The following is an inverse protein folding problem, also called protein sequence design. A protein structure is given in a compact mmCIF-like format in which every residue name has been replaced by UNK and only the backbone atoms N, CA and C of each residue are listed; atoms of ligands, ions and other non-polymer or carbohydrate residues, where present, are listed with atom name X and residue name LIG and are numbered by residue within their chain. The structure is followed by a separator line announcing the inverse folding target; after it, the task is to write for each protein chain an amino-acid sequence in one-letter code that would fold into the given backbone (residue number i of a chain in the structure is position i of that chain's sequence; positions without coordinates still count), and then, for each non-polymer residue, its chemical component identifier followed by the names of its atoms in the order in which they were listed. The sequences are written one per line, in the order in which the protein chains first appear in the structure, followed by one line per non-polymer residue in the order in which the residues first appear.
data_IF_091139884370
#
_entry.id   IF_091139884370
#
_cell.length_a   1.000
_cell.length_b   1.000
_cell.length_c   1.000
_cell.angle_alpha   90.00
_cell.angle_beta   90.00
_cell.angle_gamma   90.00
#
_symmetry.space_group_name_H-M   'P 1'
#
loop_
_entity.id
_entity.type
_entity.pdbx_description
1 polymer ?
#
# COMPACT_ATOMS: atom_id res chain seq x y z
N UNK A 1 2.89 -1.96 -1.42
CA UNK A 1 3.83 -1.82 -0.41
C UNK A 1 5.30 -2.01 -0.59
N UNK A 2 5.82 -3.25 -1.42
CA UNK A 2 7.25 -3.65 -1.62
C UNK A 2 7.80 -2.46 -1.95
N UNK A 3 7.39 -2.09 -3.87
CA UNK A 3 8.74 -1.16 -4.28
C UNK A 3 8.54 0.27 -3.70
N UNK A 4 7.81 0.80 -2.87
CA UNK A 4 7.93 1.88 -1.92
C UNK A 4 8.66 1.60 -0.76
N UNK A 5 9.27 0.39 -0.13
CA UNK A 5 9.46 0.07 0.91
C UNK A 5 10.88 -0.24 0.63
N UNK A 6 11.50 -0.58 -1.08
CA UNK A 6 13.23 -0.13 -1.37
C UNK A 6 13.41 0.88 -1.54
N UNK A 7 12.44 2.06 -1.22
CA UNK A 7 13.24 3.45 -1.33
C UNK A 7 13.76 3.72 0.09
N UNK A 8 14.41 2.74 0.70
CA UNK A 8 14.41 3.20 2.26
C UNK A 8 14.95 2.11 2.70
N UNK A 9 15.95 1.90 3.58
CA UNK A 9 16.62 1.08 4.31
C UNK A 9 15.65 0.37 5.36
N UNK A 10 15.90 -0.75 5.63
CA UNK A 10 14.84 -2.01 6.47
C UNK A 10 15.29 -1.18 7.85
N UNK A 11 16.54 -0.80 8.27
CA UNK A 11 16.71 0.11 9.42
C UNK A 11 16.09 1.50 9.91
N UNK A 12 16.11 2.14 8.98
CA UNK A 12 15.41 3.01 8.72
C UNK A 12 13.87 3.22 8.97
N UNK A 13 13.34 2.31 8.29
CA UNK A 13 11.52 2.03 8.15
C UNK A 13 11.41 1.55 9.92
N UNK A 14 11.88 0.43 10.35
CA UNK A 14 11.92 0.05 11.99
C UNK A 14 12.34 1.45 13.20
N UNK A 15 12.83 2.24 12.76
CA UNK A 15 13.49 3.72 13.94
C UNK A 15 12.27 4.32 13.37
N UNK A 16 11.83 4.97 12.12
CA UNK A 16 11.23 6.37 11.45
C UNK A 16 9.86 5.79 11.11
N UNK A 17 9.40 4.77 11.04
CA UNK A 17 8.60 4.40 10.15
C UNK A 17 8.39 4.60 8.60
N UNK A 18 7.38 4.30 7.71
CA UNK A 18 7.19 5.08 6.68
C UNK A 18 7.14 6.82 6.42
N UNK A 19 7.65 7.00 5.35
CA UNK A 19 7.29 8.61 5.10
C UNK A 19 5.99 9.19 4.84
N UNK A 20 5.73 10.40 5.22
CA UNK A 20 4.43 10.96 4.92
C UNK A 20 3.49 10.62 3.60
N UNK A 21 4.59 11.11 2.47
CA UNK A 21 4.21 10.31 1.40
C UNK A 21 3.95 9.18 0.77
N UNK A 22 4.85 8.16 1.36
CA UNK A 22 4.60 6.78 0.99
C UNK A 22 3.34 6.52 1.61
N UNK A 23 3.37 6.52 2.89
CA UNK A 23 2.03 6.41 3.76
C UNK A 23 0.85 6.58 2.81
N UNK A 24 0.79 7.83 2.55
CA UNK A 24 -0.94 8.53 1.40
C UNK A 24 -0.86 7.77 -0.01
N UNK A 25 0.76 7.53 -0.75
CA UNK A 25 0.51 6.21 -1.49
C UNK A 25 0.43 5.14 -1.46
N UNK A 26 1.00 4.72 -0.60
CA UNK A 26 -0.02 3.28 -0.11
C UNK A 26 -0.93 3.08 0.30
N UNK A 27 -1.83 4.03 1.05
CA UNK A 27 -3.28 3.94 1.50
C UNK A 27 -4.20 4.25 0.16
N UNK A 28 -3.93 5.32 -0.72
CA UNK A 28 -3.90 4.93 -2.11
C UNK A 28 -4.27 3.89 -3.19
N UNK A 29 -3.40 3.10 -3.02
CA UNK A 29 -3.21 2.01 -3.36
C UNK A 29 -4.09 0.86 -2.69
N UNK A 30 -4.12 0.57 -1.21
CA UNK A 30 -4.66 -0.64 -0.99
C UNK A 30 -6.11 -0.27 -0.20
N UNK A 31 -6.18 0.94 -0.03
CA UNK A 31 -7.59 1.60 0.94
C UNK A 31 -7.70 0.95 2.26
N UNK A 32 -6.23 0.81 2.99
CA UNK A 32 -6.28 0.69 4.19
C UNK A 32 -6.55 1.81 5.21
N UNK A 33 -8.14 2.92 5.61
CA UNK A 33 -7.55 3.53 6.99
C UNK A 33 -6.94 3.84 8.15
N UNK A 34 -6.92 4.91 8.40
CA UNK A 34 -5.94 4.76 9.40
C UNK A 34 -7.14 4.34 10.69
N UNK A 35 -5.88 4.08 12.04
CA UNK A 35 -6.45 3.66 13.27
C UNK A 35 -7.34 4.66 13.82
N UNK A 36 -8.94 4.72 14.15
CA UNK A 36 -9.65 6.08 14.44
C UNK A 36 -9.00 6.68 15.61
N UNK A 37 -8.56 6.35 16.29
CA UNK A 37 -7.60 7.03 17.63
C UNK A 37 -6.22 6.84 17.32
N UNK A 38 -5.54 5.67 17.67
CA UNK A 38 -4.13 5.44 17.78
C UNK A 38 -3.58 6.02 16.67
N UNK A 39 -3.89 6.33 15.51
CA UNK A 39 -3.27 7.14 14.69
C UNK A 39 -3.02 8.74 15.17
N UNK A 40 -3.54 9.10 15.75
CA UNK A 40 -3.67 10.53 16.70
C UNK A 40 -1.97 10.35 17.71
N UNK A 41 -1.62 8.78 17.70
CA UNK A 41 -0.81 8.45 18.97
C UNK A 41 0.50 8.32 18.19
N UNK A 42 0.54 8.33 16.66
CA UNK A 42 1.71 7.97 15.85
C UNK A 42 1.51 6.34 15.67
N UNK A 43 0.49 5.71 15.99
CA UNK A 43 0.19 4.36 15.41
C UNK A 43 -0.75 4.33 14.22
N UNK A 44 -0.02 3.80 13.34
CA UNK A 44 -0.49 3.51 11.15
C UNK A 44 -0.58 2.31 11.10
N UNK A 45 -1.38 1.53 10.81
CA UNK A 45 -1.99 0.64 10.36
C UNK A 45 -0.75 -0.18 9.12
N UNK A 46 -0.93 1.39 8.30
CA UNK A 46 0.62 0.68 7.13
C UNK A 46 2.07 0.52 7.46
N UNK A 47 2.25 1.42 8.75
CA UNK A 47 3.89 1.32 9.70
C UNK A 47 3.94 -0.13 10.33
N UNK A 48 2.96 -0.62 11.03
CA UNK A 48 2.70 -2.05 11.07
C UNK A 48 2.94 -3.23 10.21
N UNK A 49 2.54 -3.00 9.32
CA UNK A 49 2.50 -4.05 8.20
C UNK A 49 3.92 -3.95 7.27
N UNK A 50 4.52 -2.83 7.48
CA UNK A 50 5.99 -2.69 6.78
C UNK A 50 6.50 -3.53 7.57
N UNK A 51 6.56 -2.90 8.91
CA UNK A 51 7.76 -3.76 9.96
C UNK A 51 7.39 -5.23 10.37
N UNK A 52 5.79 -5.69 10.18
CA UNK A 52 5.88 -7.08 9.46
C UNK A 52 6.38 -8.02 8.78
N UNK A 53 6.00 -7.34 7.19
CA UNK A 53 6.82 -7.46 5.97
C UNK A 53 8.33 -8.02 6.12
N UNK A 54 8.60 -6.90 6.62
CA UNK A 54 10.11 -7.03 6.47
C UNK A 54 11.05 -8.18 7.42
N UNK A 55 9.99 -8.28 9.10
CA UNK A 55 10.52 -9.05 9.87
C UNK A 55 10.48 -10.73 9.35
N UNK A 56 9.26 -10.80 8.41
CA UNK A 56 9.18 -12.07 7.72
C UNK A 56 9.45 -12.65 6.30
N UNK A 57 10.17 -11.49 5.44
CA UNK A 57 10.29 -11.72 3.88
C UNK A 57 11.50 -11.17 3.93
N UNK A 58 12.70 -11.31 4.09
CA UNK A 58 14.16 -11.11 3.87
C UNK A 58 15.20 -11.09 2.30
N UNK A 59 13.84 -11.36 1.43
CA UNK A 59 14.24 -11.75 -0.21
C UNK A 59 13.51 -10.53 -0.84
N UNK A 60 13.79 -10.86 -2.06
CA UNK A 60 12.74 -10.11 -3.08
C UNK A 60 11.45 -10.56 -3.23
N UNK A 61 10.43 -10.20 -2.42
CA UNK A 61 9.23 -10.14 -2.28
C UNK A 61 8.84 -10.32 -3.66
N UNK A 62 7.85 -11.41 -4.34
CA UNK A 62 7.09 -11.15 -5.41
C UNK A 62 6.01 -11.05 -5.10
N UNK A 63 4.75 -10.71 -6.21
CA UNK A 63 3.77 -10.44 -5.87
C UNK A 63 2.70 -11.67 -6.06
N UNK A 64 1.90 -12.02 -4.51
CA UNK A 64 1.39 -13.41 -4.38
C UNK A 64 0.36 -13.81 -5.59
N UNK A 65 0.28 -15.02 -6.11
CA UNK A 65 -1.05 -15.24 -6.58
C UNK A 65 -2.17 -15.40 -5.95
N UNK A 66 -2.14 -15.53 -4.88
CA UNK A 66 -3.45 -16.05 -3.88
C UNK A 66 -2.81 -14.82 -2.89
N UNK A 67 -3.57 -13.72 -2.94
CA UNK A 67 -2.87 -12.74 -1.45
C UNK A 67 -3.79 -13.20 -0.26
N UNK A 68 -4.75 -13.87 -0.10
CA UNK A 68 -5.42 -14.60 1.31
C UNK A 68 -5.03 -15.61 1.68
N UNK A 69 -4.47 -16.22 0.49
CA UNK A 69 -3.86 -17.61 1.39
C UNK A 69 -2.63 -17.40 1.88
N UNK A 70 -1.95 -16.34 1.13
CA UNK A 70 -0.52 -15.88 1.45
C UNK A 70 -0.58 -14.92 3.12
N UNK A 71 -1.85 -14.11 3.03
CA UNK A 71 -1.88 -13.48 4.30
C UNK A 71 -2.28 -15.08 5.56
N UNK A 72 -2.83 -15.52 5.11
CA UNK A 72 -3.03 -17.16 6.02
C UNK A 72 -1.40 -17.68 6.44
N UNK A 73 -0.71 -18.09 5.18
CA UNK A 73 0.50 -18.37 5.46
C UNK A 73 1.62 -18.00 6.41
N UNK A 74 1.39 -16.24 6.49
CA UNK A 74 2.22 -15.38 7.17
C UNK A 74 1.69 -15.51 8.52
N UNK A 75 0.45 -15.58 8.75
CA UNK A 75 0.00 -15.75 10.34
C UNK A 75 0.36 -16.79 10.63
N UNK A 76 0.17 -18.43 9.88
CA UNK A 76 0.76 -19.19 10.45
C UNK A 76 1.96 -19.55 11.16
N UNK A 77 2.67 -19.22 9.99
CA UNK A 77 4.27 -18.89 10.39
C UNK A 77 4.58 -18.08 11.22
N UNK A 78 4.31 -16.76 11.76
CA UNK A 78 4.18 -16.58 12.99
C UNK A 78 4.07 -16.47 14.35
N UNK A 79 2.39 -17.53 13.81
CA UNK A 79 2.37 -17.84 15.65
C UNK A 79 2.43 -19.54 15.60
N UNK A 80 2.72 -20.41 14.54
CA UNK A 80 2.86 -21.37 14.82
C UNK A 80 4.17 -22.41 14.41
N UNK A 81 5.02 -21.20 13.87
CA UNK A 81 6.40 -22.01 13.53
C UNK A 81 7.62 -21.08 14.22
N UNK A 82 8.23 -22.43 15.22
CA UNK A 82 9.30 -21.30 15.71
C UNK A 82 10.38 -20.63 14.57
N UNK A 83 10.95 -19.83 15.27
CA UNK A 83 11.50 -18.90 13.98
C UNK A 83 13.07 -19.64 14.45
N UNK A 84 13.53 -19.76 12.97
CA UNK A 84 15.34 -20.61 12.80
C UNK A 84 16.09 -19.56 13.58
N UNK A 85 16.78 -20.31 14.57
CA UNK A 85 17.96 -19.26 15.52
C UNK A 85 19.39 -18.41 15.02
N UNK A 86 19.11 -18.87 13.80
CA UNK A 86 20.84 -18.40 13.54
C UNK A 86 20.77 -16.87 12.24
N UNK A 87 21.64 -16.25 13.12
CA UNK A 87 22.14 -15.28 12.28
C UNK A 87 21.09 -13.92 12.93
N UNK A 88 21.47 -13.17 13.93
CA UNK A 88 20.12 -12.27 14.05
C UNK A 88 20.44 -11.03 14.11
N UNK A 89 19.68 -10.27 13.26
CA UNK A 89 19.62 -8.56 13.81
C UNK A 89 18.09 -8.00 14.03
N UNK A 90 18.19 -6.82 14.60
CA UNK A 90 16.88 -6.17 15.34
C UNK A 90 16.01 -6.08 14.38
N UNK A 91 16.26 -5.77 13.29
CA UNK A 91 14.99 -6.19 12.29
C UNK A 91 14.07 -7.32 12.39
N UNK A 92 14.55 -8.76 12.49
CA UNK A 92 13.90 -10.03 12.20
C UNK A 92 12.80 -9.91 12.86
N UNK A 93 12.60 -9.59 14.18
CA UNK A 93 11.44 -9.73 15.03
C UNK A 93 10.54 -8.52 15.12
N UNK A 94 9.16 -8.71 14.58
CA UNK A 94 8.00 -8.40 14.92
C UNK A 94 8.18 -7.47 16.23
N UNK A 95 8.11 -8.01 16.95
CA UNK A 95 7.61 -7.53 18.18
C UNK A 95 9.15 -6.43 19.00
N UNK A 96 9.75 -6.87 18.71
CA UNK A 96 11.09 -5.81 18.74
C UNK A 96 10.23 -4.50 17.99
N UNK A 97 10.39 -4.68 16.77
CA UNK A 97 10.15 -3.48 16.11
C UNK A 97 8.63 -2.58 16.56
N UNK A 98 8.04 -3.43 16.85
CA UNK A 98 6.58 -2.57 17.36
C UNK A 98 6.85 -1.70 18.75
N UNK A 99 7.44 -2.34 19.32
CA UNK A 99 8.18 -1.75 20.94
C UNK A 99 9.18 -0.40 20.45
N UNK A 100 9.56 -0.49 19.66
CA UNK A 100 10.23 0.77 19.01
C UNK A 100 9.52 2.34 18.20
N UNK A 101 8.36 1.49 18.63
CA UNK A 101 7.39 2.76 18.54
C UNK A 101 7.17 3.56 19.53
N UNK A 102 7.62 2.82 21.02
CA UNK A 102 7.38 3.93 22.16
C UNK A 102 8.51 4.06 22.65
N UNK A 103 9.62 2.69 22.56
CA UNK A 103 10.65 2.76 23.46
C UNK A 103 11.96 3.85 22.50
N UNK A 104 12.42 4.12 23.21
CA UNK A 104 14.27 4.22 22.68
C UNK A 104 14.69 2.93 22.73
N UNK A 105 15.52 3.18 22.15
CA UNK A 105 16.81 2.27 21.36
C UNK A 105 18.42 2.47 22.14
N UNK A 106 18.68 1.61 22.69
CA UNK A 106 20.50 1.49 23.13
C UNK A 106 20.89 0.65 21.86
N UNK A 107 21.84 1.72 20.75
CA UNK A 107 22.74 1.14 19.74
C UNK A 107 23.64 0.14 19.60
N UNK A 108 24.39 0.48 21.10
CA UNK A 108 25.38 -0.97 21.35
C UNK A 108 24.68 -2.15 21.85
N UNK A 109 23.27 -2.29 22.03
CA UNK A 109 23.17 -3.75 22.72
C UNK A 109 23.73 -4.73 21.47
N UNK A 110 24.26 -5.91 21.91
CA UNK A 110 25.06 -7.17 20.73
C UNK A 110 23.92 -8.16 20.81
N UNK A 111 23.09 -8.63 21.52
CA UNK A 111 22.34 -9.74 22.22
C UNK A 111 21.36 -10.02 21.18
N UNK A 112 20.73 -10.97 21.37
CA UNK A 112 19.16 -11.38 20.81
C UNK A 112 17.97 -10.58 21.07
N UNK A 113 17.39 -9.97 20.39
CA UNK A 113 16.30 -9.84 20.81
C UNK A 113 14.82 -10.23 20.58
N UNK A 114 15.01 -11.61 19.92
CA UNK A 114 14.20 -12.64 19.50
C UNK A 114 12.87 -13.09 20.57
N UNK A 115 11.84 -13.23 20.31
CA UNK A 115 11.01 -12.97 21.45
C UNK A 115 10.58 -14.88 21.88
N UNK A 116 10.53 -14.94 23.23
CA UNK A 116 9.99 -16.25 23.13
C UNK A 116 9.11 -17.06 22.52
N UNK A 117 8.85 -17.94 21.93
CA UNK A 117 8.03 -18.50 21.29
C UNK A 117 6.79 -18.86 22.21
N UNK A 118 6.97 -19.51 23.80
CA UNK A 118 5.29 -19.21 24.70
C UNK A 118 4.85 -18.15 24.64
N UNK A 119 5.50 -16.75 24.15
CA UNK A 119 4.46 -15.93 24.36
C UNK A 119 3.51 -15.49 23.16
N UNK A 120 4.35 -16.09 22.27
CA UNK A 120 3.11 -16.42 20.85
C UNK A 120 2.17 -17.89 21.22
N UNK A 121 2.49 -18.64 21.88
CA UNK A 121 1.43 -19.48 22.11
C UNK A 121 0.73 -19.02 22.71
N UNK A 122 0.97 -18.36 23.77
CA UNK A 122 -0.27 -17.80 25.36
C UNK A 122 -0.92 -16.46 23.72
N UNK A 123 -0.47 -16.03 23.08
CA UNK A 123 -1.35 -14.93 22.28
C UNK A 123 -2.59 -15.98 20.98
N UNK A 124 -2.24 -17.30 20.70
CA UNK A 124 -2.74 -18.07 19.78
C UNK A 124 -3.74 -18.91 21.30
N UNK A 125 -3.44 -18.93 22.38
CA UNK A 125 -4.17 -19.99 22.94
C UNK A 125 -5.60 -18.43 23.49
N UNK A 126 -5.16 -17.23 23.76
CA UNK A 126 -6.51 -16.57 23.68
C UNK A 126 -7.51 -16.33 22.80
N UNK A 127 -6.32 -16.12 21.34
CA UNK A 127 -7.10 -15.85 19.87
C UNK A 127 -8.23 -17.07 19.36
N UNK A 128 -7.84 -18.61 20.02
CA UNK A 128 -8.68 -19.38 20.34
C UNK A 128 -9.87 -19.58 21.05
N UNK A 129 -9.96 -18.81 22.31
CA UNK A 129 -11.20 -18.70 23.05
C UNK A 129 -12.15 -17.67 22.00
N UNK A 130 -11.86 -16.90 21.23
CA UNK A 130 -12.79 -15.84 20.41
C UNK A 130 -13.75 -16.77 19.35
N UNK A 131 -15.02 -16.55 19.72
CA UNK A 131 -15.60 -17.00 18.46
C UNK A 131 -15.88 -16.28 17.04
N UNK A 132 -16.09 -16.95 15.74
CA UNK A 132 -16.07 -16.10 14.83
C UNK A 132 -17.51 -15.57 14.94
N UNK A 133 -17.37 -14.24 14.19
CA UNK A 133 -18.53 -13.12 14.80
C UNK A 133 -19.64 -13.32 15.17
N UNK A 134 -19.25 -13.89 16.51
CA UNK A 134 -20.06 -13.76 18.17
C UNK A 134 -19.62 -13.16 19.11
N UNK A 135 -20.13 -11.48 19.04
CA UNK A 135 -19.38 -10.51 19.93
C UNK A 135 -18.39 -9.87 19.78
N UNK A 136 -18.16 -8.81 20.80
CA UNK A 136 -16.97 -7.82 20.68
C UNK A 136 -16.33 -8.21 22.10
N UNK A 137 -15.42 -8.75 22.26
CA UNK A 137 -14.12 -8.85 23.38
C UNK A 137 -13.39 -7.90 23.93
N UNK A 138 -13.75 -7.44 25.37
CA UNK A 138 -12.77 -6.25 25.99
C UNK A 138 -11.22 -7.24 25.88
N UNK A 139 -10.19 -6.21 25.15
CA UNK A 139 -9.34 -5.87 25.21
C UNK A 139 -7.87 -6.66 26.93
N UNK A 140 -9.27 -5.76 27.66
CA UNK A 140 -8.41 -6.18 29.28
C UNK A 140 -8.56 -6.99 29.81
N UNK A 141 -9.78 -7.50 29.59
CA UNK A 141 -10.72 -8.94 30.09
C UNK A 141 -9.58 -10.07 29.49
N UNK A 142 -9.16 -10.51 27.70
CA UNK A 142 -8.23 -10.99 27.44
C UNK A 142 -6.72 -11.16 28.01
N UNK A 143 -6.54 -9.88 28.01
CA UNK A 143 -4.99 -9.76 28.68
C UNK A 143 -5.00 -9.89 30.18
N UNK A 144 -6.09 -9.72 31.17
CA UNK A 144 -6.28 -10.46 32.28
C UNK A 144 -6.51 -12.42 32.72
N UNK A 145 -7.07 -13.09 31.23
CA UNK A 145 -6.82 -14.53 31.00
C UNK A 145 -5.67 -14.64 30.69
N UNK A 146 -4.87 -13.61 29.66
CA UNK A 146 -3.74 -14.44 29.25
C UNK A 146 -2.77 -14.32 30.38
N UNK A 147 -2.63 -13.48 31.54
CA UNK A 147 -2.26 -13.46 32.65
C UNK A 147 -2.34 -14.46 33.86
N UNK A 148 -3.72 -14.50 33.85
CA UNK A 148 -4.26 -15.43 34.68
C UNK A 148 -4.03 -17.04 34.50
N UNK A 149 -4.22 -17.41 32.96
CA UNK A 149 -3.68 -18.46 32.70
C UNK A 149 -2.10 -19.05 32.46
N UNK A 150 -0.97 -17.77 33.12
CA UNK A 150 0.01 -18.13 33.28
C UNK A 150 0.69 -17.57 32.19
N UNK A 151 0.46 -16.95 30.96
CA UNK A 151 1.15 -16.75 30.13
C UNK A 151 1.56 -15.05 30.66
N UNK A 152 3.15 -15.20 30.05
CA UNK A 152 3.72 -13.86 29.70
C UNK A 152 4.64 -13.43 28.24
N UNK A 153 4.79 -12.40 28.05
CA UNK A 153 5.42 -11.52 27.28
C UNK A 153 6.87 -11.82 27.98
N UNK A 154 8.00 -12.65 26.77
CA UNK A 154 9.42 -12.36 27.49
C UNK A 154 9.88 -12.40 25.93
N UNK A 155 11.38 -11.75 26.21
CA UNK A 155 12.03 -12.15 25.20
C UNK A 155 13.15 -13.27 25.83
N UNK A 156 14.29 -14.08 24.69
CA UNK A 156 14.19 -14.89 25.23
C UNK A 156 15.82 -14.58 25.61
N UNK A 157 16.19 -13.48 25.53
CA UNK A 157 17.14 -12.45 26.05
C UNK A 157 16.04 -11.65 27.84
N UNK A 158 16.31 -12.17 28.31
CA UNK A 158 15.50 -10.55 29.38
C UNK A 158 16.33 -9.25 29.67
N UNK A 159 17.36 -9.57 29.59
CA UNK A 159 18.36 -8.26 29.51
C UNK A 159 18.02 -7.41 28.10
N UNK A 160 16.94 -7.51 27.44
CA UNK A 160 16.73 -6.51 26.28
C UNK A 160 16.01 -5.52 27.15
N UNK A 161 15.29 -5.92 27.88
CA UNK A 161 14.06 -4.90 29.21
C UNK A 161 15.03 -4.17 29.70
N UNK A 162 16.45 -4.43 30.19
CA UNK A 162 16.98 -3.58 30.75
C UNK A 162 17.88 -2.89 30.04
N UNK A 163 18.82 -3.14 29.10
CA UNK A 163 19.14 -2.95 28.59
C UNK A 163 19.70 -1.92 27.39
N UNK A 164 18.22 -2.45 26.76
CA UNK A 164 17.75 -2.43 25.10
C UNK A 164 16.55 -1.17 25.20
N UNK A 165 15.97 -1.37 26.31
CA UNK A 165 14.87 -0.36 25.67
C UNK A 165 14.50 0.32 27.01
N UNK A 166 14.20 2.02 26.69
CA UNK A 166 13.77 3.00 27.56
C UNK A 166 12.67 3.64 27.25
N UNK A 167 11.65 4.17 27.84
CA UNK A 167 10.58 5.46 27.51
C UNK A 167 10.81 6.14 28.22
N UNK A 168 11.21 7.45 27.17
CA UNK A 168 10.98 8.89 27.85
C UNK A 168 9.98 9.24 28.65
N UNK A 169 10.45 9.95 29.61
CA UNK A 169 9.55 10.56 30.46
C UNK A 169 9.59 11.27 31.56
N UNK A 170 9.19 11.97 32.37
CA UNK A 170 9.05 12.72 33.69
C UNK A 170 8.46 12.02 34.96
N UNK A 171 7.10 11.47 34.38
CA UNK A 171 6.40 10.64 35.19
C UNK A 171 5.12 9.34 34.45
N UNK A 172 5.26 8.62 35.50
CA UNK A 172 4.11 7.42 34.91
C UNK A 172 2.98 7.69 36.37
N UNK A 173 1.57 8.05 35.79
CA UNK A 173 0.36 7.95 37.55
C UNK A 173 0.57 6.13 36.42
N UNK A 174 0.18 5.66 37.60
CA UNK A 174 -0.68 4.34 38.09
C UNK A 174 -1.37 4.37 38.89
N UNK A 175 -2.61 3.45 38.89
CA UNK A 175 -3.85 3.35 39.90
C UNK A 175 -3.31 3.53 41.32
N UNK A 176 -2.28 3.24 41.75
CA UNK A 176 -1.69 2.93 43.14
C UNK A 176 -0.38 3.79 43.18
N UNK A 177 0.10 4.61 42.41
CA UNK A 177 1.49 4.75 42.69
C UNK A 177 1.90 5.81 41.71
N UNK A 178 2.65 7.18 41.80
CA UNK A 178 3.41 7.70 40.82
C UNK A 178 4.90 7.62 40.51
N UNK A 179 5.43 7.03 39.40
CA UNK A 179 7.14 6.76 38.96
C UNK A 179 7.03 7.68 38.68
N UNK A 180 8.58 8.54 38.84
CA UNK A 180 9.56 9.44 38.61
C UNK A 180 10.52 8.88 38.02
N UNK A 181 10.95 9.66 36.86
CA UNK A 181 12.51 9.55 35.85
C UNK A 181 13.32 10.26 36.56
N UNK A 182 14.56 9.96 37.58
CA UNK A 182 15.73 10.47 37.82
C UNK A 182 16.76 10.62 36.51
N UNK A 183 16.23 9.96 35.56
CA UNK A 183 17.51 9.68 34.45
C UNK A 183 16.73 10.56 33.29
N UNK A 184 18.00 11.27 32.44
CA UNK A 184 17.61 11.43 31.10
C UNK A 184 16.87 10.84 30.24
N UNK A 185 17.50 9.31 30.14
CA UNK A 185 16.43 8.15 29.44
C UNK A 185 15.42 7.58 29.81
N UNK A 186 14.98 8.15 31.23
CA UNK A 186 13.78 8.09 31.46
C UNK A 186 13.37 6.57 32.03
N UNK A 187 12.16 6.08 31.73
CA UNK A 187 12.15 4.09 32.44
C UNK A 187 12.26 3.05 31.69
N UNK A 188 12.57 1.98 32.52
CA UNK A 188 12.82 0.80 31.91
C UNK A 188 11.65 0.19 32.19
N UNK A 189 11.44 -1.00 31.51
CA UNK A 189 10.14 -1.98 31.43
C UNK A 189 10.16 -3.18 31.97
N UNK A 190 10.61 -2.65 33.46
CA UNK A 190 11.39 -3.94 34.18
C UNK A 190 10.22 -3.85 35.10
N UNK A 191 10.14 -4.91 36.33
CA UNK A 191 9.52 -4.70 37.87
C UNK A 191 8.28 -4.68 37.55
N UNK A 192 7.93 -3.94 38.28
CA UNK A 192 6.34 -2.97 38.41
C UNK A 192 5.84 -2.22 36.87
N UNK A 193 6.67 -2.09 36.12
CA UNK A 193 6.96 -1.44 34.97
C UNK A 193 6.53 -2.54 33.92
N UNK A 194 6.85 -3.80 34.05
CA UNK A 194 7.07 -4.54 33.03
C UNK A 194 5.81 -4.75 31.97
N UNK A 195 5.11 -5.24 32.89
CA UNK A 195 3.85 -5.14 32.29
C UNK A 195 3.25 -4.22 31.29
N UNK A 196 2.95 -2.67 32.36
CA UNK A 196 2.42 -1.56 31.12
C UNK A 196 3.17 -1.59 30.15
N UNK A 197 4.40 -1.69 30.25
CA UNK A 197 5.26 -0.78 29.68
C UNK A 197 5.73 -2.04 28.15
N UNK A 198 5.96 -2.98 28.74
CA UNK A 198 6.07 -4.17 27.56
C UNK A 198 4.66 -5.18 27.11
N UNK A 199 4.85 -5.84 28.39
CA UNK A 199 3.81 -7.21 27.94
C UNK A 199 2.52 -6.56 27.23
N UNK A 200 1.51 -5.39 28.10
CA UNK A 200 0.64 -5.50 27.36
C UNK A 200 0.77 -4.32 26.41
N UNK A 201 1.12 -3.56 25.84
CA UNK A 201 1.76 -2.85 24.55
C UNK A 201 2.04 -4.16 23.59
N UNK A 202 2.54 -5.12 23.68
CA UNK A 202 3.08 -6.01 23.06
C UNK A 202 1.89 -6.62 22.69
N UNK A 203 1.55 -7.19 23.62
CA UNK A 203 0.16 -7.80 23.61
C UNK A 203 -1.06 -7.12 22.71
N UNK A 204 -1.00 -5.80 22.92
CA UNK A 204 -2.17 -5.36 21.97
C UNK A 204 -1.24 -4.18 20.34
N UNK A 205 -0.15 -4.52 20.17
CA UNK A 205 0.44 -4.82 19.16
C UNK A 205 0.28 -6.16 17.49
N UNK A 206 0.08 -6.89 18.69
CA UNK A 206 -0.32 -8.52 18.00
C UNK A 206 -1.90 -7.85 17.29
N UNK A 207 -2.68 -7.71 18.36
CA UNK A 207 -4.06 -7.26 18.07
C UNK A 207 -4.11 -6.09 17.16
N UNK A 208 -3.54 -5.01 16.79
CA UNK A 208 -3.41 -4.36 15.75
C UNK A 208 -3.23 -4.58 14.61
N UNK A 209 -1.89 -5.45 14.67
CA UNK A 209 -1.15 -6.20 13.46
C UNK A 209 -2.35 -6.99 12.89
N UNK A 210 -3.04 -7.78 13.52
CA UNK A 210 -4.19 -8.89 13.17
C UNK A 210 -5.49 -8.28 12.99
N UNK A 211 -5.54 -6.74 13.65
CA UNK A 211 -6.77 -5.76 13.14
C UNK A 211 -6.03 -5.22 11.52
N UNK A 212 -4.77 -5.22 11.05
CA UNK A 212 -4.11 -4.22 10.12
C UNK A 212 -4.70 -6.00 8.47
N UNK A 213 -4.61 -7.09 9.08
CA UNK A 213 -4.78 -7.76 7.99
C UNK A 213 -5.90 -8.58 8.11
N UNK A 214 -6.99 -7.84 8.87
CA UNK A 214 -8.97 -8.22 8.41
C UNK A 214 -8.80 -9.50 9.27
N UNK A 215 -8.35 -9.75 10.27
CA UNK A 215 -8.57 -10.77 11.16
C UNK A 215 -9.14 -10.73 12.05
N UNK A 216 -8.63 -9.70 12.96
CA UNK A 216 -9.45 -8.88 13.91
C UNK A 216 -10.40 -7.69 13.15
N UNK A 217 -11.88 -7.53 13.85
CA UNK A 217 -12.18 -6.01 13.88
C UNK A 217 -11.72 -5.80 15.39
N UNK A 218 -11.47 -4.47 15.18
CA UNK A 218 -11.07 -3.91 16.65
C UNK A 218 -12.58 -2.08 17.12
N UNK A 219 -12.62 -1.74 17.85
CA UNK A 219 -13.10 -0.75 18.67
C UNK A 219 -11.90 -0.01 19.20
N UNK A 220 -11.65 1.36 19.39
CA UNK A 220 -10.71 2.02 20.04
C UNK A 220 -11.77 3.07 20.92
N UNK A 221 -11.30 3.51 22.26
CA UNK A 221 -11.83 4.24 22.93
C UNK A 221 -10.59 5.62 23.66
N UNK A 222 -10.71 6.46 24.23
CA UNK A 222 -10.13 7.69 24.57
C UNK A 222 -8.67 7.21 25.63
N UNK A 223 -7.60 6.87 25.27
CA UNK A 223 -6.67 6.27 26.39
C UNK A 223 -6.45 7.42 27.52
N UNK A 224 -6.49 6.72 28.48
CA UNK A 224 -5.85 7.45 29.94
C UNK A 224 -4.47 7.96 29.53
N UNK A 225 -4.54 9.39 29.93
CA UNK A 225 -2.94 9.75 29.25
C UNK A 225 -2.07 9.87 30.87
N UNK A 226 -1.16 8.87 31.09
CA UNK A 226 -0.41 8.28 32.06
C UNK A 226 0.59 8.70 32.08
N UNK A 227 1.21 9.44 31.07
CA UNK A 227 2.91 9.62 31.01
C UNK A 227 3.12 10.89 30.63
N UNK A 228 3.64 11.67 31.59
CA UNK A 228 3.74 13.22 31.75
C UNK A 228 5.40 12.90 30.84
N UNK A 229 5.33 13.77 29.62
CA UNK A 229 6.37 13.88 29.12
C UNK A 229 6.83 15.30 28.35
N UNK A 230 7.94 16.16 28.66
CA UNK A 230 8.40 17.73 28.36
C UNK A 230 6.84 18.48 28.86
N UNK A 231 6.79 17.91 30.10
CA UNK A 231 5.22 18.85 30.66
C UNK A 231 3.74 18.38 30.09
N UNK A 232 3.70 17.57 29.19
CA UNK A 232 2.89 17.56 28.40
C UNK A 232 2.12 16.10 28.95
N UNK A 233 0.65 15.61 28.66
CA UNK A 233 -0.05 14.56 29.03
C UNK A 233 0.08 13.34 27.65
N UNK A 234 0.51 12.75 27.97
CA UNK A 234 -0.07 11.22 26.77
C UNK A 234 0.16 9.72 27.15
N UNK A 235 -1.12 9.21 26.63
CA UNK A 235 -1.14 8.12 26.76
C UNK A 235 0.32 7.20 27.39
N UNK A 236 0.12 6.13 28.10
CA UNK A 236 1.59 5.45 28.01
C UNK A 236 2.26 4.62 27.06
N UNK A 237 1.20 4.48 26.06
CA UNK A 237 2.32 3.70 24.77
C UNK A 237 1.10 3.68 24.00
N UNK A 238 1.54 3.95 22.32
CA UNK A 238 0.90 4.21 21.01
C UNK A 238 -0.35 3.26 20.99
N UNK A 239 -0.41 2.10 21.55
CA UNK A 239 -1.45 0.50 21.60
C UNK A 239 -2.51 1.21 23.15
N UNK A 240 -2.16 2.08 23.10
CA UNK A 240 -3.31 2.42 24.62
C UNK A 240 -5.23 2.76 24.63
N UNK A 241 -5.21 3.02 22.96
CA UNK A 241 -6.68 3.20 22.14
C UNK A 241 -7.61 2.02 22.12
N UNK A 242 -6.75 0.55 22.20
CA UNK A 242 -7.41 -0.60 22.07
C UNK A 242 -8.53 -0.96 23.00
N UNK A 243 -9.76 -1.23 22.81
CA UNK A 243 -10.22 -1.40 24.18
C UNK A 243 -11.17 -2.94 23.78
N UNK A 244 -11.59 -3.11 22.26
CA UNK A 244 -12.21 -4.53 21.93
C UNK A 244 -12.01 -5.35 20.56
N UNK A 245 -11.70 -6.66 20.62
CA UNK A 245 -11.80 -7.27 19.65
C UNK A 245 -12.63 -7.99 19.18
N UNK A 246 -13.06 -8.06 17.70
CA UNK A 246 -13.83 -9.12 17.45
C UNK A 246 -13.39 -10.13 16.53
N UNK A 247 -13.11 -11.38 16.24
CA UNK A 247 -12.51 -12.46 15.16
C UNK A 247 -13.83 -12.09 13.99
N UNK A 248 -13.13 -12.16 13.42
CA UNK A 248 -13.83 -11.90 11.46
C UNK A 248 -14.11 -13.65 10.96
N UNK A 249 -14.43 -13.88 10.48
CA UNK A 249 -14.68 -15.48 9.83
C UNK A 249 -13.36 -15.82 8.96
N UNK A 250 -12.67 -14.91 8.52
CA UNK A 250 -11.10 -14.69 7.53
C UNK A 250 -10.26 -15.12 8.76
N UNK A 251 -10.40 -14.29 9.88
CA UNK A 251 -8.96 -14.63 11.25
C UNK A 251 -9.89 -15.86 11.81
N UNK A 252 -10.65 -16.48 11.75
CA UNK A 252 -10.60 -18.11 12.51
C UNK A 252 -10.07 -18.74 11.14
N UNK A 253 -10.30 -18.51 9.83
CA UNK A 253 -9.75 -19.37 8.84
C UNK A 253 -8.05 -19.13 8.90
N UNK A 254 -7.69 -18.63 9.06
CA UNK A 254 -6.31 -18.27 9.57
C UNK A 254 -5.61 -18.76 10.22
N UNK A 255 -6.52 -18.52 11.26
CA UNK A 255 -5.95 -19.19 12.87
C UNK A 255 -6.59 -21.06 12.93
N UNK A 256 -6.67 -22.05 11.50
CA UNK A 256 -7.09 -22.78 11.78
C UNK A 256 -8.55 -23.51 12.45
N UNK A 257 -9.04 -22.43 12.95
CA UNK A 257 -10.32 -22.95 13.74
C UNK A 257 -11.61 -23.37 12.85
N UNK A 258 -11.59 -23.11 11.42
CA UNK A 258 -12.40 -23.50 10.69
C UNK A 258 -11.59 -24.19 9.21
N UNK A 259 -12.56 -25.14 8.81
CA UNK A 259 -11.48 -25.55 7.55
C UNK A 259 -11.67 -24.50 6.02
N UNK A 260 -13.41 -24.36 6.08
CA UNK A 260 -13.35 -23.99 4.96
C UNK A 260 -12.96 -22.04 4.98
N UNK A 261 -12.63 -21.98 3.46
CA UNK A 261 -12.03 -20.40 3.40
C UNK A 261 -13.22 -19.87 3.35
N UNK A 262 -13.12 -18.34 4.08
CA UNK A 262 -14.80 -17.62 3.66
C UNK A 262 -15.09 -17.26 2.43
N UNK A 263 -16.10 -17.44 1.81
CA UNK A 263 -16.29 -16.61 0.55
C UNK A 263 -16.40 -14.48 1.16
N UNK A 264 -15.75 -13.98 -0.15
CA UNK A 264 -15.70 -12.50 0.38
C UNK A 264 -17.40 -12.26 0.63
N UNK A 265 -17.82 -12.08 1.61
CA UNK A 265 -18.89 -11.32 1.43
C UNK A 265 -19.05 -9.97 0.77
N UNK A 266 -20.24 -10.49 -0.36
CA UNK A 266 -20.57 -9.73 -1.67
C UNK A 266 -20.83 -8.61 -0.73
N UNK A 267 -20.22 -7.13 -0.38
CA UNK A 267 -20.74 -5.92 -0.13
C UNK A 267 -21.87 -5.35 -1.17
N UNK A 268 -23.17 -5.28 -0.57
CA UNK A 268 -23.94 -4.78 -1.63
C UNK A 268 -23.33 -3.21 -2.20
N UNK A 269 -23.11 -2.83 -3.02
CA UNK A 269 -22.88 -1.71 -3.57
C UNK A 269 -23.85 -1.73 -4.29
N UNK A 270 -24.72 -0.11 -4.45
CA UNK A 270 -24.91 0.14 -5.27
C UNK A 270 -25.09 0.82 -6.60
N UNK A 271 -23.86 0.89 -7.28
CA UNK A 271 -23.48 1.10 -8.22
C UNK A 271 -24.43 1.54 -9.43
N UNK A 272 -25.13 2.55 -9.73
CA UNK A 272 -26.02 3.48 -10.16
C UNK A 272 -25.51 3.98 -11.88
N UNK A 273 -25.37 2.97 -12.96
CA UNK A 273 -24.64 3.43 -14.08
C UNK A 273 -26.36 3.82 -14.77
N UNK A 274 -26.30 5.56 -15.38
CA UNK A 274 -27.67 6.02 -16.05
C UNK A 274 -27.02 5.38 -17.32
N UNK A 275 -28.33 5.36 -17.75
CA UNK A 275 -28.79 4.54 -18.93
C UNK A 275 -28.44 5.36 -20.09
N UNK A 276 -28.66 6.42 -20.03
CA UNK A 276 -29.02 7.75 -21.31
C UNK A 276 -27.44 8.73 -21.13
N UNK A 277 -27.19 9.11 -19.77
CA UNK A 277 -25.80 9.95 -19.84
C UNK A 277 -24.95 8.95 -19.21
N UNK A 278 -23.58 9.41 -19.44
CA UNK A 278 -22.54 8.82 -18.86
C UNK A 278 -22.61 9.39 -17.64
N UNK A 279 -23.38 9.04 -17.00
CA UNK A 279 -23.31 8.91 -15.58
C UNK A 279 -23.03 7.93 -14.51
N UNK A 280 -21.95 8.02 -13.16
CA UNK A 280 -22.06 7.02 -12.42
C UNK A 280 -22.88 7.40 -11.16
N UNK A 281 -23.24 7.16 -10.23
CA UNK A 281 -24.31 7.12 -8.61
C UNK A 281 -23.65 5.83 -8.43
N UNK A 282 -22.54 6.60 -7.13
CA UNK A 282 -21.66 5.65 -6.41
C UNK A 282 -22.24 5.61 -5.21
N UNK A 283 -23.56 4.95 -4.91
CA UNK A 283 -23.81 4.74 -3.16
C UNK A 283 -23.10 3.38 -2.55
N UNK A 284 -22.45 3.91 -1.77
CA UNK A 284 -20.98 2.87 -0.81
C UNK A 284 -20.02 3.32 -0.15
N UNK A 285 -19.52 2.66 0.60
CA UNK A 285 -17.99 2.62 1.35
C UNK A 285 -16.70 2.21 0.49
N UNK A 286 -17.10 1.30 -0.31
CA UNK A 286 -16.09 0.57 -1.07
C UNK A 286 -15.18 1.81 -1.85
N UNK A 287 -13.43 2.04 -1.36
CA UNK A 287 -12.78 3.08 -1.54
C UNK A 287 -12.35 2.22 -3.13
N UNK A 288 -12.05 1.10 -3.52
CA UNK A 288 -11.59 0.63 -4.56
C UNK A 288 -12.39 1.59 -5.95
N UNK A 289 -13.97 1.23 -5.57
CA UNK A 289 -14.60 1.66 -7.21
C UNK A 289 -15.05 3.51 -6.84
N UNK A 290 -14.40 4.14 -5.85
CA UNK A 290 -14.35 5.36 -5.42
C UNK A 290 -12.93 5.70 -6.23
N UNK A 291 -12.25 5.58 -5.86
CA UNK A 291 -11.09 5.62 -6.61
C UNK A 291 -10.78 5.50 -8.04
N UNK A 292 -11.18 4.41 -8.37
CA UNK A 292 -11.51 3.85 -9.99
C UNK A 292 -12.58 4.95 -10.67
N UNK A 293 -13.78 5.25 -9.92
CA UNK A 293 -14.48 6.39 -10.82
C UNK A 293 -13.78 7.70 -10.53
N UNK A 294 -12.84 8.11 -9.58
CA UNK A 294 -12.17 9.33 -9.40
C UNK A 294 -11.17 9.37 -10.53
N UNK A 295 -10.34 8.37 -10.65
CA UNK A 295 -9.24 8.12 -11.92
C UNK A 295 -10.28 8.21 -13.35
N UNK A 296 -11.03 7.92 -13.78
CA UNK A 296 -11.56 7.73 -15.15
C UNK A 296 -13.21 9.10 -14.97
N UNK A 297 -13.19 9.68 -13.90
CA UNK A 297 -14.57 10.57 -13.91
C UNK A 297 -14.15 12.16 -13.80
N UNK A 298 -15.18 12.86 -13.99
CA UNK A 298 -15.29 14.30 -13.18
C UNK A 298 -16.01 14.18 -12.12
N UNK A 299 -15.98 14.17 -10.88
CA UNK A 299 -16.74 14.55 -9.96
C UNK A 299 -17.90 15.67 -10.18
N UNK A 300 -19.25 15.23 -9.86
CA UNK A 300 -20.65 16.30 -10.28
C UNK A 300 -20.91 16.22 -8.91
N UNK A 301 -20.39 15.90 -7.33
CA UNK A 301 -20.62 15.59 -6.29
C UNK A 301 -20.27 14.86 -5.66
N UNK A 302 -20.02 14.26 -4.22
CA UNK A 302 -19.63 13.16 -3.70
C UNK A 302 -19.90 12.08 -3.66
N UNK A 303 -21.10 11.61 -4.90
CA UNK A 303 -21.19 10.55 -4.94
C UNK A 303 -21.68 10.50 -6.74
N UNK A 304 -21.67 11.12 -7.37
CA UNK A 304 -21.83 11.46 -8.75
C UNK A 304 -20.97 11.59 -9.53
N UNK A 305 -20.25 10.82 -10.91
CA UNK A 305 -19.43 11.21 -11.45
C UNK A 305 -20.03 11.08 -13.00
N UNK A 306 -19.15 11.81 -13.56
CA UNK A 306 -19.64 12.34 -15.19
C UNK A 306 -18.39 11.62 -15.34
N UNK A 307 -18.70 10.58 -16.78
CA UNK A 307 -17.24 9.83 -17.89
C UNK A 307 -17.85 10.50 -18.65
N UNK A 308 -16.74 11.38 -19.66
CA UNK A 308 -16.27 11.48 -20.75
C UNK A 308 -14.99 10.31 -21.60
N UNK A 309 -15.03 10.97 -22.94
CA UNK A 309 -13.72 10.08 -23.77
C UNK A 309 -12.57 10.58 -22.85
N UNK A 310 -12.51 12.01 -22.75
CA UNK A 310 -11.38 12.64 -22.09
C UNK A 310 -11.10 12.34 -21.11
N UNK A 311 -12.37 11.90 -19.92
CA UNK A 311 -11.63 11.94 -18.68
C UNK A 311 -11.46 10.28 -18.37
N UNK A 312 -12.30 9.55 -19.53
CA UNK A 312 -11.78 8.11 -19.23
C UNK A 312 -10.41 7.54 -19.53
N UNK A 313 -9.97 7.81 -20.65
CA UNK A 313 -8.42 7.81 -21.56
C UNK A 313 -7.49 8.53 -20.76
N UNK A 314 -7.62 8.87 -19.64
CA UNK A 314 -6.95 9.94 -18.61
C UNK A 314 -5.68 8.85 -18.50
N UNK A 315 -4.28 9.35 -18.53
CA UNK A 315 -3.18 8.44 -18.48
C UNK A 315 -3.39 7.35 -18.65
N UNK A 316 -3.85 6.91 -19.89
CA UNK A 316 -3.73 5.62 -20.74
C UNK A 316 -2.34 6.39 -21.53
N UNK A 317 -1.30 5.18 -21.97
CA UNK A 317 -0.52 5.13 -22.83
C UNK A 317 -0.76 4.65 -24.26
N UNK A 318 -1.24 3.46 -23.74
CA UNK A 318 -1.63 2.81 -24.99
C UNK A 318 -3.25 2.25 -25.07
N UNK A 319 -3.65 1.57 -26.21
CA UNK A 319 -5.06 0.77 -26.83
C UNK A 319 -5.13 -0.14 -25.71
N UNK A 320 -3.86 -1.08 -24.72
CA UNK A 320 -4.46 -1.93 -24.01
C UNK A 320 -4.86 -1.96 -22.50
N UNK A 321 -4.46 -0.08 -22.31
CA UNK A 321 -4.36 0.02 -21.10
C UNK A 321 -6.03 0.51 -21.64
N UNK A 322 -6.68 1.06 -22.68
CA UNK A 322 -8.14 1.25 -22.82
C UNK A 322 -9.05 -0.04 -22.55
N UNK A 323 -8.59 -0.79 -23.02
CA UNK A 323 -9.80 -2.18 -22.82
C UNK A 323 -9.36 -2.97 -21.16
N UNK A 324 -8.23 -2.90 -20.95
CA UNK A 324 -7.98 -2.98 -19.45
C UNK A 324 -8.85 -2.17 -18.36
N UNK A 325 -8.95 -1.00 -18.70
CA UNK A 325 -9.98 -0.36 -17.99
C UNK A 325 -11.62 -0.03 -18.36
N UNK A 326 -11.99 -0.80 -19.25
CA UNK A 326 -13.12 -1.52 -20.02
C UNK A 326 -13.40 -2.60 -19.14
N UNK A 327 -12.40 -3.78 -18.88
CA UNK A 327 -12.59 -4.86 -18.53
C UNK A 327 -12.74 -4.38 -16.62
N UNK A 328 -11.87 -3.76 -16.54
CA UNK A 328 -12.13 -2.84 -15.08
C UNK A 328 -13.69 -2.15 -14.82
N UNK A 329 -14.03 -1.92 -15.30
CA UNK A 329 -15.24 -1.00 -15.62
C UNK A 329 -16.15 -1.95 -15.13
N UNK A 330 -16.60 -2.90 -15.90
CA UNK A 330 -17.18 -4.06 -16.53
C UNK A 330 -17.69 -4.84 -15.01
N UNK A 331 -16.31 -5.13 -14.75
CA UNK A 331 -16.04 -5.93 -13.20
C UNK A 331 -16.61 -5.49 -12.19
N UNK A 332 -15.85 -4.03 -11.77
CA UNK A 332 -16.06 -3.04 -10.53
C UNK A 332 -17.31 -2.52 -10.33
N UNK A 333 -17.35 -1.83 -11.69
CA UNK A 333 -18.76 -1.16 -11.49
C UNK A 333 -20.48 -1.42 -12.09
N UNK A 334 -19.97 -1.87 -13.24
CA UNK A 334 -21.52 -2.36 -13.80
C UNK A 334 -21.14 -3.94 -15.03
N UNK A 335 -21.29 -4.96 -14.43
CA UNK A 335 -21.28 -6.14 -15.51
C UNK A 335 -21.78 -6.09 -16.60
N UNK A 336 -23.14 -5.43 -16.20
CA UNK A 336 -23.69 -5.48 -18.01
C UNK A 336 -24.52 -4.06 -18.52
N UNK A 337 -23.47 -3.16 -18.85
CA UNK A 337 -23.42 -2.14 -18.93
C UNK A 337 -24.97 -2.06 -19.92
N UNK A 338 -25.34 -0.56 -20.28
CA UNK A 338 -26.38 -0.54 -21.27
C UNK A 338 -25.73 -0.04 -22.04
N UNK A 339 -26.54 -0.39 -23.59
CA UNK A 339 -26.23 0.13 -24.92
C UNK A 339 -25.69 0.83 -25.10
N UNK A 340 -25.64 2.36 -24.33
CA UNK A 340 -25.05 3.78 -24.50
C UNK A 340 -23.73 3.85 -24.01
N UNK A 341 -23.28 2.49 -22.88
CA UNK A 341 -22.12 2.40 -22.34
C UNK A 341 -21.51 1.65 -23.39
N UNK A 342 -21.87 0.15 -23.85
CA UNK A 342 -21.38 -0.50 -25.22
C UNK A 342 -20.95 0.17 -26.32
N UNK A 343 -21.67 1.66 -26.69
CA UNK A 343 -21.56 2.21 -27.66
C UNK A 343 -20.11 3.29 -27.68
N UNK A 344 -20.53 3.99 -26.15
CA UNK A 344 -19.23 4.83 -25.57
C UNK A 344 -17.99 3.98 -25.69
N UNK A 345 -17.76 2.60 -25.05
CA UNK A 345 -16.59 1.44 -25.56
C UNK A 345 -16.01 1.58 -26.63
N UNK A 346 -17.35 1.19 -27.38
CA UNK A 346 -16.43 0.51 -28.64
C UNK A 346 -15.85 2.16 -29.64
N UNK A 347 -16.66 3.20 -29.15
CA UNK A 347 -16.37 4.59 -29.58
C UNK A 347 -14.65 4.31 -29.38
N UNK A 348 -14.03 4.35 -28.06
CA UNK A 348 -12.95 4.66 -27.57
C UNK A 348 -11.90 3.52 -27.58
N UNK A 349 -12.38 1.94 -28.50
CA UNK A 349 -11.11 1.77 -28.91
C UNK A 349 -10.85 2.30 -30.42
N UNK A 350 -11.87 2.17 -31.02
CA UNK A 350 -11.80 2.75 -32.48
C UNK A 350 -10.91 3.90 -32.54
N UNK A 351 -11.18 5.24 -31.45
CA UNK A 351 -10.78 6.02 -31.33
C UNK A 351 -8.78 5.92 -31.06
N UNK A 352 -8.78 5.04 -30.40
CA UNK A 352 -7.37 4.58 -29.88
C UNK A 352 -6.41 3.76 -31.10
N UNK A 353 -7.04 3.44 -32.09
CA UNK A 353 -6.29 2.81 -33.12
C UNK A 353 -6.07 4.11 -34.31
N UNK A 354 -6.81 5.18 -34.26
CA UNK A 354 -6.89 6.08 -35.25
C UNK A 354 -5.23 6.59 -35.58
N UNK A 355 -4.61 6.37 -34.78
CA UNK A 355 -3.15 7.40 -34.90
C UNK A 355 -2.11 6.37 -34.32
N UNK A 356 -2.69 5.60 -34.24
CA UNK A 356 -1.41 3.87 -33.78
C UNK A 356 -0.57 3.71 -35.45
N UNK A 357 -0.76 4.06 -36.56
CA UNK A 357 0.19 4.35 -37.50
C UNK A 357 0.97 5.28 -37.89
N UNK A 358 1.82 5.94 -37.64
CA UNK A 358 2.67 7.00 -37.70
C UNK A 358 4.03 6.59 -39.12
N UNK A 359 3.84 7.09 -40.55
CA UNK A 359 5.66 6.56 -41.07
C UNK A 359 6.22 8.22 -40.67
N UNK A 360 7.33 6.98 -40.32
CA UNK A 360 8.56 8.49 -40.23
C UNK A 360 9.05 8.66 -41.17
N UNK A 361 9.27 10.19 -41.67
CA UNK A 361 9.57 10.78 -42.83
C UNK A 361 10.45 11.91 -42.32
N UNK A 362 11.36 12.25 -43.35
CA UNK A 362 12.49 13.47 -43.40
C UNK A 362 11.79 14.29 -44.01
N UNK A 363 12.15 15.53 -43.91
CA UNK A 363 11.69 16.91 -43.83
C UNK A 363 13.01 17.45 -44.33
N UNK A 364 13.28 17.81 -45.93
CA UNK A 364 13.69 18.74 -46.55
C UNK A 364 13.29 20.40 -46.78
N UNK A 365 14.21 21.38 -46.51
CA UNK A 365 13.67 22.62 -47.03
C UNK A 365 14.86 23.08 -47.71
N UNK A 366 14.85 24.09 -48.99
CA UNK A 366 15.41 24.31 -49.77
C UNK A 366 15.50 25.41 -50.13
N UNK A 367 16.16 26.70 -50.34
CA UNK A 367 15.72 27.86 -51.29
C UNK A 367 15.17 27.96 -51.79
N UNK A 368 14.94 29.04 -52.22
CA UNK A 368 13.67 29.51 -53.54
C UNK A 368 13.83 29.55 -54.32
N UNK A 369 14.23 28.38 -55.12
CA UNK A 369 15.27 28.20 -56.34
C UNK A 369 13.94 27.80 -57.63
N UNK A 370 14.03 28.55 -58.45
CA UNK A 370 12.97 27.77 -59.83
C UNK A 370 13.84 26.55 -60.47
N UNK A 371 14.69 26.54 -60.20
CA UNK A 371 15.37 25.40 -61.16
C UNK A 371 15.11 23.93 -60.21
N UNK A 372 14.94 24.13 -58.59
CA UNK A 372 15.02 23.16 -57.62
C UNK A 372 13.13 22.82 -57.73
N UNK A 373 12.75 23.57 -57.77
CA UNK A 373 11.10 23.76 -57.86
C UNK A 373 10.69 22.57 -59.06
N UNK A 374 11.23 23.23 -60.57
CA UNK A 374 10.95 22.83 -61.88
C UNK A 374 11.69 21.40 -62.15
N UNK A 375 12.37 20.79 -60.81
CA UNK A 375 13.03 19.28 -60.84
C UNK A 375 12.45 18.96 -60.00
N UNK A 376 11.80 19.02 -59.03
CA UNK A 376 10.96 18.28 -58.21
C UNK A 376 9.81 17.95 -58.81
N UNK A 377 8.96 19.23 -59.51
CA UNK A 377 7.61 19.12 -60.54
C UNK A 377 8.12 18.34 -61.98
N UNK A 378 8.40 18.17 -62.20
CA UNK A 378 8.83 17.68 -64.10
C UNK A 378 9.10 16.06 -64.01
N UNK A 379 10.70 15.85 -63.32
CA UNK A 379 10.82 14.51 -62.73
C UNK A 379 10.11 13.40 -62.58
N UNK A 380 9.96 12.04 -63.21
CA UNK A 380 9.18 11.36 -63.02
C UNK A 380 9.56 10.36 -61.29
N UNK A 381 10.70 10.64 -61.44
CA UNK A 381 11.95 9.35 -60.51
C UNK A 381 11.57 10.79 -59.22
N UNK A 382 11.53 11.80 -59.11
CA UNK A 382 11.24 12.92 -58.02
C UNK A 382 9.95 12.23 -57.60
N UNK A 383 8.83 12.42 -58.57
CA UNK A 383 7.46 12.19 -57.95
C UNK A 383 6.92 11.32 -57.32
N UNK A 384 8.17 9.92 -57.30
CA UNK A 384 7.81 8.67 -56.87
C UNK A 384 8.23 8.42 -55.03
N UNK A 385 9.22 9.57 -55.26
CA UNK A 385 10.06 9.39 -53.57
C UNK A 385 9.61 10.88 -52.71
N UNK A 386 9.37 11.73 -53.44
CA UNK A 386 8.55 12.72 -52.61
C UNK A 386 7.40 13.23 -52.28
N UNK A 387 7.10 13.78 -51.25
CA UNK A 387 5.65 14.51 -51.26
C UNK A 387 5.75 16.16 -51.08
N UNK A 388 5.75 16.68 -51.84
CA UNK A 388 5.70 17.95 -52.23
C UNK A 388 5.12 18.75 -50.61
N UNK A 389 5.60 19.61 -50.20
CA UNK A 389 4.43 20.37 -49.10
C UNK A 389 5.00 21.61 -49.19
N UNK A 390 4.21 22.61 -48.75
CA UNK A 390 4.51 23.87 -48.99
C UNK A 390 5.71 24.74 -48.21
N UNK A 391 6.17 25.91 -48.60
CA UNK A 391 7.37 26.52 -48.14
C UNK A 391 8.57 26.38 -48.72
N UNK A 392 8.71 25.76 -49.95
CA UNK A 392 9.72 25.04 -50.47
C UNK A 392 10.26 23.89 -49.40
N UNK A 393 9.74 22.81 -49.28
CA UNK A 393 9.46 21.75 -48.10
C UNK A 393 9.25 20.63 -49.31
N UNK A 394 9.94 19.77 -48.92
CA UNK A 394 9.90 18.01 -49.59
C UNK A 394 9.91 16.95 -48.54
N UNK A 395 9.09 16.19 -48.38
CA UNK A 395 8.60 15.17 -47.38
C UNK A 395 9.11 14.03 -48.19
N UNK A 396 10.17 13.42 -47.45
CA UNK A 396 10.84 11.74 -48.33
C UNK A 396 10.61 10.77 -47.01
N UNK A 397 10.07 9.54 -47.57
CA UNK A 397 9.85 8.47 -45.99
C UNK A 397 11.58 7.60 -45.67
N UNK A 398 11.78 7.69 -44.52
CA UNK A 398 13.05 7.61 -44.41
C UNK A 398 13.54 6.46 -44.79
N UNK A 399 12.88 4.87 -45.27
CA UNK A 399 13.07 4.16 -46.31
C UNK A 399 13.88 4.51 -47.36
N UNK A 400 13.31 5.78 -48.33
CA UNK A 400 13.66 6.30 -49.41
C UNK A 400 14.84 7.34 -49.33
N UNK A 401 15.32 7.26 -48.17
CA UNK A 401 16.65 8.63 -48.17
C UNK A 401 17.41 8.12 -48.87
N UNK A 402 18.49 6.78 -49.04
CA UNK A 402 19.71 6.46 -49.86
C UNK A 402 18.92 6.71 -51.17
N UNK A 403 17.92 6.69 -51.91
CA UNK A 403 17.37 6.96 -53.32
C UNK A 403 17.51 7.98 -53.69
N UNK A 404 16.64 8.63 -52.81
CA UNK A 404 16.35 10.60 -53.00
C UNK A 404 18.14 11.16 -53.03
N UNK A 405 18.93 10.51 -51.98
CA UNK A 405 20.15 10.68 -52.50
C UNK A 405 20.96 10.90 -53.52
N UNK A 406 20.82 9.51 -54.06
CA UNK A 406 21.39 9.09 -55.06
C UNK A 406 20.76 10.15 -56.73
N UNK A 407 19.49 10.04 -56.50
CA UNK A 407 19.04 10.62 -57.36
C UNK A 407 19.72 12.29 -57.67
N UNK A 408 19.38 13.16 -56.47
CA UNK A 408 19.53 14.47 -56.44
C UNK A 408 21.72 14.54 -56.91
N UNK A 409 22.45 13.37 -56.21
CA UNK A 409 23.65 13.54 -57.07
C UNK A 409 23.78 13.15 -58.75
N UNK A 410 22.50 12.36 -58.99
CA UNK A 410 22.45 12.25 -60.70
C UNK A 410 21.94 13.76 -61.06
N UNK A 411 21.68 14.68 -60.52
CA UNK A 411 21.54 15.82 -61.03
C UNK A 411 22.45 16.83 -60.45
N UNK A 412 23.50 16.70 -60.14
CA UNK A 412 24.85 17.13 -59.48
C UNK A 412 24.22 17.96 -58.36
N UNK A 413 23.92 18.01 -57.42
CA UNK A 413 23.29 17.95 -56.07
C UNK A 413 24.50 16.65 -55.39
N UNK A 414 25.53 17.54 -54.74
CA UNK A 414 26.25 17.11 -53.66
C UNK A 414 25.74 16.84 -51.99
N UNK A 415 25.30 15.71 -51.95
CA UNK A 415 24.80 15.67 -50.84
C UNK A 415 25.53 15.26 -49.49
N UNK A 416 25.19 16.21 -48.56
CA UNK A 416 26.12 16.79 -47.37
C UNK A 416 24.86 16.22 -46.46
N UNK A 417 23.72 15.24 -47.06
CA UNK A 417 22.36 15.10 -45.87
C UNK A 417 23.00 13.10 -44.97
#
# INVERSE_FOLDING_TARGET
MIPLLKERDTKTIIRKGLLKAQIKDLRSLCGLPPFPLSSAYNLDPLVLLAKFVLAFETGKLKRPEDSIATIKALVQRMFFKAPSMSGFTFSDYFEYCSLVDQCSLNWNYAHSVAIDFASRKGMVNILTCLKPDDGWYSVEELFQLFTVRGFRMRFFNEDVLDTALSIRGQKIQMPYAEYGSYDDKGFRPTTVLQRPLFERPLFNAYLYLLASLGILEISETQPPLLLTKNEKLHPLTPYEALDSVRLTEFGAWCMNMVEQRPQPKKQVFETITDKELLLVTFKGKSLERRLFLEQIGIPLGVERFRITEASFIRGCSSSSDIVSRIDKFKLIIDPDPSDRWKQFFASLEKRSTLFCHGEQVLLYTFPDDPEIRRMFATDPAFKKLLIRAEDNKVVVRKGNRKAFQKLLMEHGYLNTL
#
